data_IF_923768321540
#
_entry.id   IF_923768321540
#
_cell.length_a   1.000
_cell.length_b   1.000
_cell.length_c   1.000
_cell.angle_alpha   90.00
_cell.angle_beta   90.00
_cell.angle_gamma   90.00
#
_symmetry.space_group_name_H-M   'P 1'
#
loop_
_entity.id
_entity.type
_entity.pdbx_description
1 polymer ?
#
# COMPACT_ATOMS: atom_id res chain seq x y z
N UNK A 1 11.82 1.52 -85.79
CA UNK A 1 10.89 2.41 -85.95
C UNK A 1 10.72 3.22 -84.51
N UNK A 2 10.16 4.40 -84.60
CA UNK A 2 10.01 5.38 -83.82
C UNK A 2 8.69 5.38 -83.08
N UNK A 3 9.14 4.72 -81.66
CA UNK A 3 7.84 4.85 -80.76
C UNK A 3 8.06 6.15 -79.46
N UNK A 4 7.34 7.15 -79.89
CA UNK A 4 7.56 8.57 -79.47
C UNK A 4 6.82 8.47 -78.22
N UNK A 5 7.41 8.36 -76.79
CA UNK A 5 6.86 8.86 -75.56
C UNK A 5 6.94 9.57 -75.29
N UNK A 6 5.31 10.83 -75.26
CA UNK A 6 5.16 11.80 -74.85
C UNK A 6 5.21 11.98 -73.61
N UNK A 7 6.12 13.02 -73.09
CA UNK A 7 5.91 13.13 -71.61
C UNK A 7 5.38 14.03 -71.75
N UNK A 8 4.04 13.81 -70.81
CA UNK A 8 3.12 14.63 -70.23
C UNK A 8 3.40 15.30 -69.02
N UNK A 9 4.12 16.74 -69.31
CA UNK A 9 4.23 17.36 -67.75
C UNK A 9 3.47 17.40 -67.47
N UNK A 10 3.25 16.87 -66.25
CA UNK A 10 2.35 16.94 -65.03
C UNK A 10 2.70 17.92 -64.51
N UNK A 11 2.14 19.32 -64.73
CA UNK A 11 2.23 20.46 -64.22
C UNK A 11 1.82 20.34 -62.26
N UNK A 12 2.88 20.42 -61.76
CA UNK A 12 3.16 20.73 -60.35
C UNK A 12 2.37 21.60 -59.89
N UNK A 13 1.22 21.49 -59.66
CA UNK A 13 0.52 22.42 -58.72
C UNK A 13 0.77 23.02 -57.88
N UNK A 14 1.90 23.78 -57.80
CA UNK A 14 2.49 24.88 -57.19
C UNK A 14 1.66 25.24 -56.10
N UNK A 15 1.86 24.71 -54.52
CA UNK A 15 1.53 24.95 -53.71
C UNK A 15 1.50 26.52 -53.68
N UNK A 16 -0.15 27.49 -53.51
CA UNK A 16 -0.17 28.63 -53.67
C UNK A 16 0.86 29.52 -52.60
N UNK A 17 1.79 30.41 -53.31
CA UNK A 17 2.91 30.73 -52.50
C UNK A 17 3.04 32.14 -52.31
N UNK A 18 3.18 32.64 -50.91
CA UNK A 18 2.90 33.70 -49.96
C UNK A 18 3.86 35.08 -50.68
N UNK A 19 4.98 34.46 -51.42
CA UNK A 19 5.47 35.46 -51.74
C UNK A 19 5.22 36.12 -53.33
N UNK A 20 4.13 35.04 -53.67
CA UNK A 20 3.73 35.33 -55.64
C UNK A 20 3.32 36.54 -55.97
N UNK A 21 3.51 37.20 -56.61
CA UNK A 21 3.40 38.58 -57.24
C UNK A 21 1.75 38.80 -57.56
N UNK A 22 1.07 37.61 -57.53
CA UNK A 22 -0.43 38.02 -57.72
C UNK A 22 -1.33 37.95 -56.50
N UNK A 23 -1.94 39.06 -56.16
CA UNK A 23 -2.78 39.14 -54.81
C UNK A 23 -3.80 38.16 -54.52
N UNK A 24 -4.18 37.74 -55.62
CA UNK A 24 -5.31 36.46 -54.92
C UNK A 24 -4.80 35.40 -54.93
N UNK A 25 -3.48 34.55 -55.57
CA UNK A 25 -2.68 33.74 -55.04
C UNK A 25 -2.32 33.74 -53.33
N UNK A 26 -1.81 35.06 -53.10
CA UNK A 26 -1.27 35.19 -51.85
C UNK A 26 -2.66 35.21 -50.24
N UNK A 27 -3.90 35.68 -51.27
CA UNK A 27 -5.16 35.89 -49.79
C UNK A 27 -5.40 34.13 -49.94
N UNK A 28 -5.40 33.28 -50.91
CA UNK A 28 -5.70 31.95 -50.93
C UNK A 28 -4.54 30.82 -49.91
N UNK A 29 -3.40 31.61 -50.35
CA UNK A 29 -1.92 30.88 -49.41
C UNK A 29 -2.59 31.43 -48.15
N UNK A 30 -3.23 32.91 -48.00
CA UNK A 30 -3.35 32.82 -46.20
C UNK A 30 -4.30 32.19 -45.48
N UNK A 31 -5.05 32.15 -46.47
CA UNK A 31 -6.26 31.20 -45.81
C UNK A 31 -5.66 29.58 -46.33
N UNK A 32 -5.42 29.02 -46.15
CA UNK A 32 -4.87 27.94 -46.54
C UNK A 32 -4.15 27.71 -44.96
N UNK A 33 -2.97 28.86 -45.11
CA UNK A 33 -2.55 28.30 -44.03
C UNK A 33 -3.40 28.93 -42.65
N UNK A 34 -4.27 29.83 -42.47
CA UNK A 34 -5.20 29.86 -41.45
C UNK A 34 -6.23 28.52 -41.59
N UNK A 35 -6.51 27.92 -42.23
CA UNK A 35 -7.29 26.72 -42.40
C UNK A 35 -6.47 25.54 -41.35
N UNK A 36 -5.01 25.43 -41.94
CA UNK A 36 -4.25 24.19 -41.30
C UNK A 36 -3.95 24.93 -39.80
N UNK A 37 -3.55 26.12 -39.29
CA UNK A 37 -3.24 26.58 -38.32
C UNK A 37 -4.10 26.23 -37.41
N UNK A 38 -5.77 26.17 -38.10
CA UNK A 38 -7.30 26.13 -36.94
C UNK A 38 -7.17 24.52 -37.14
N UNK A 39 -7.01 23.76 -37.67
CA UNK A 39 -6.90 22.14 -37.98
C UNK A 39 -6.21 22.03 -37.52
N UNK A 40 -4.43 22.20 -36.97
CA UNK A 40 -3.72 22.05 -36.13
C UNK A 40 -3.88 22.03 -34.74
N UNK A 41 -4.97 23.30 -34.79
CA UNK A 41 -4.86 24.14 -33.14
C UNK A 41 -6.65 22.95 -32.76
N UNK A 42 -7.06 22.73 -33.35
CA UNK A 42 -8.24 21.79 -32.92
C UNK A 42 -7.65 20.41 -32.99
N UNK A 43 -6.74 19.97 -33.68
CA UNK A 43 -6.23 18.52 -33.01
C UNK A 43 -5.38 18.43 -32.43
N UNK A 44 -4.88 19.71 -31.53
CA UNK A 44 -4.25 20.24 -30.52
C UNK A 44 -5.09 19.88 -29.57
N UNK A 45 -6.14 20.62 -29.26
CA UNK A 45 -6.96 20.89 -28.33
C UNK A 45 -7.73 19.69 -28.59
N UNK A 46 -8.01 18.71 -29.31
CA UNK A 46 -8.11 17.32 -28.67
C UNK A 46 -7.08 16.32 -28.54
N UNK A 47 -6.06 16.13 -28.75
CA UNK A 47 -4.88 15.53 -28.27
C UNK A 47 -4.75 16.01 -26.33
N UNK A 48 -5.03 17.21 -25.89
CA UNK A 48 -5.27 17.71 -25.08
C UNK A 48 -6.10 17.13 -23.79
N UNK A 49 -7.40 17.16 -24.24
CA UNK A 49 -8.74 16.85 -23.77
C UNK A 49 -8.68 15.32 -24.03
N UNK A 50 -8.11 14.45 -24.78
CA UNK A 50 -7.57 13.16 -24.66
C UNK A 50 -6.59 13.02 -23.74
N UNK A 51 -5.49 13.12 -23.48
CA UNK A 51 -4.62 13.17 -21.94
C UNK A 51 -5.20 13.48 -21.26
N UNK A 52 -5.70 14.45 -20.63
CA UNK A 52 -6.50 14.53 -19.46
C UNK A 52 -7.62 13.54 -19.23
N UNK A 53 -8.20 13.30 -20.21
CA UNK A 53 -9.24 12.30 -20.12
C UNK A 53 -8.51 10.90 -19.66
N UNK A 54 -7.13 10.40 -19.82
CA UNK A 54 -6.42 9.71 -20.03
C UNK A 54 -6.08 9.58 -18.22
N UNK A 55 -5.43 10.46 -17.85
CA UNK A 55 -4.46 10.83 -16.74
C UNK A 55 -5.92 11.01 -15.65
N UNK A 56 -7.08 11.06 -15.67
CA UNK A 56 -8.06 11.05 -15.05
C UNK A 56 -8.53 9.92 -15.12
N UNK A 57 -8.36 8.80 -15.64
CA UNK A 57 -8.72 7.23 -16.08
C UNK A 57 -7.30 6.34 -15.43
N UNK A 58 -6.36 7.08 -15.32
CA UNK A 58 -5.48 6.33 -14.67
C UNK A 58 -5.61 6.65 -13.09
N UNK A 59 -6.20 7.31 -12.52
CA UNK A 59 -6.91 8.07 -11.36
C UNK A 59 -8.07 6.81 -10.91
N UNK A 60 -8.53 6.62 -11.60
CA UNK A 60 -9.84 5.28 -11.38
C UNK A 60 -9.63 4.06 -10.59
N UNK A 61 -10.12 3.72 -9.58
CA UNK A 61 -10.21 2.39 -9.08
C UNK A 61 -10.68 1.30 -9.72
N UNK A 62 -10.20 0.25 -10.29
CA UNK A 62 -11.01 -0.73 -10.72
C UNK A 62 -12.56 -1.16 -10.97
N UNK A 63 -12.66 -0.48 -9.36
CA UNK A 63 -14.13 -0.62 -8.84
C UNK A 63 -15.18 0.52 -9.34
N UNK A 64 -14.62 1.63 -9.64
CA UNK A 64 -14.69 2.94 -10.65
C UNK A 64 -15.11 2.46 -11.63
N UNK A 65 -14.04 2.03 -12.32
CA UNK A 65 -13.72 1.67 -14.19
C UNK A 65 -15.26 0.62 -14.27
N UNK A 66 -15.44 -0.37 -13.15
CA UNK A 66 -16.70 -1.29 -13.61
C UNK A 66 -17.86 -0.16 -13.34
N UNK A 67 -18.30 0.30 -12.08
CA UNK A 67 -19.06 1.50 -12.37
C UNK A 67 -19.48 1.77 -13.26
N UNK A 68 -18.99 2.82 -13.79
CA UNK A 68 -19.30 3.62 -15.26
C UNK A 68 -19.29 2.92 -16.40
N UNK A 69 -18.86 1.34 -16.53
CA UNK A 69 -18.89 0.24 -17.54
C UNK A 69 -20.31 0.09 -17.48
N UNK A 70 -20.43 -0.64 -16.06
CA UNK A 70 -22.25 -1.42 -15.69
C UNK A 70 -23.25 -0.43 -15.64
N UNK A 71 -22.89 0.89 -15.70
CA UNK A 71 -24.11 2.27 -16.01
C UNK A 71 -24.03 2.52 -17.44
N UNK A 72 -22.90 2.54 -18.06
CA UNK A 72 -23.33 2.80 -19.59
C UNK A 72 -23.91 1.60 -20.34
N UNK A 73 -23.68 0.44 -19.83
CA UNK A 73 -24.14 -0.71 -20.46
C UNK A 73 -25.88 -1.04 -20.15
N UNK A 74 -25.96 -0.80 -18.99
CA UNK A 74 -27.89 -0.70 -18.40
C UNK A 74 -28.19 0.73 -18.99
N UNK A 75 -27.82 1.85 -19.18
CA UNK A 75 -28.15 3.01 -19.78
C UNK A 75 -28.65 2.61 -21.32
N UNK A 76 -27.80 1.80 -22.06
CA UNK A 76 -27.21 1.39 -22.98
C UNK A 76 -29.14 0.41 -23.80
N UNK A 77 -29.24 -0.41 -22.61
CA UNK A 77 -30.55 -1.34 -22.68
C UNK A 77 -31.41 -0.99 -22.15
N UNK A 78 -31.73 -0.13 -21.13
CA UNK A 78 -32.75 0.53 -21.16
C UNK A 78 -33.28 1.80 -22.17
N UNK A 79 -32.38 2.30 -22.73
CA UNK A 79 -32.87 3.08 -24.41
C UNK A 79 -33.17 2.27 -25.71
N UNK A 80 -32.57 1.02 -25.67
CA UNK A 80 -32.93 0.29 -26.46
C UNK A 80 -34.41 -0.74 -26.34
N UNK A 81 -34.43 -0.71 -24.43
CA UNK A 81 -35.62 -1.63 -24.20
C UNK A 81 -37.41 -0.76 -24.17
N UNK A 82 -36.88 1.01 -23.66
CA UNK A 82 -37.64 1.94 -24.08
C UNK A 82 -37.86 2.06 -26.04
N UNK A 83 -37.03 2.11 -26.72
CA UNK A 83 -37.61 2.01 -28.75
C UNK A 83 -38.01 0.90 -28.64
N UNK A 84 -38.14 -0.58 -28.04
CA UNK A 84 -38.85 -1.43 -28.20
C UNK A 84 -40.40 -1.59 -28.09
N UNK A 85 -40.57 -1.21 -26.52
CA UNK A 85 -41.82 -0.58 -26.27
C UNK A 85 -42.66 0.63 -27.31
N UNK A 86 -42.05 1.72 -27.05
CA UNK A 86 -42.33 2.95 -27.70
C UNK A 86 -42.82 2.55 -29.44
N UNK A 87 -42.27 1.55 -29.93
CA UNK A 87 -42.09 1.00 -31.65
C UNK A 87 -43.90 0.65 -31.86
N UNK A 88 -43.91 -0.08 -30.63
CA UNK A 88 -45.42 -0.43 -31.09
C UNK A 88 -46.19 0.66 -30.25
N UNK A 89 -46.52 1.56 -29.76
CA UNK A 89 -47.23 2.69 -29.36
C UNK A 89 -47.72 3.76 -30.75
N UNK A 90 -46.09 3.87 -30.95
CA UNK A 90 -46.05 4.98 -32.63
C UNK A 90 -47.24 3.49 -33.51
N UNK A 91 -46.37 2.79 -33.65
CA UNK A 91 -47.41 1.82 -34.75
C UNK A 91 -49.16 2.00 -34.46
N UNK A 92 -49.38 1.64 -32.98
CA UNK A 92 -51.14 1.88 -32.61
C UNK A 92 -51.81 3.75 -33.10
N UNK A 93 -50.79 4.53 -32.76
CA UNK A 93 -50.87 5.86 -32.86
C UNK A 93 -51.45 6.18 -34.86
N UNK A 94 -50.34 5.33 -35.30
CA UNK A 94 -50.64 6.04 -37.04
C UNK A 94 -51.49 4.78 -37.30
N UNK A 95 -52.13 3.92 -36.94
CA UNK A 95 -53.51 3.11 -37.27
C UNK A 95 -54.52 3.50 -36.78
N UNK A 96 -54.66 4.61 -35.68
CA UNK A 96 -55.88 5.32 -35.18
C UNK A 96 -55.90 6.99 -35.54
N UNK A 97 -54.63 7.38 -35.76
CA UNK A 97 -54.82 8.50 -37.01
C UNK A 97 -55.66 7.90 -38.22
N UNK A 98 -55.32 6.93 -39.09
CA UNK A 98 -55.63 6.70 -40.42
C UNK A 98 -57.11 6.27 -40.05
N UNK A 99 -57.50 5.76 -39.32
CA UNK A 99 -59.01 5.08 -38.89
C UNK A 99 -59.63 6.22 -38.71
N UNK A 100 -59.27 7.50 -38.33
CA UNK A 100 -60.05 8.74 -37.82
C UNK A 100 -60.17 9.39 -38.90
N UNK A 101 -58.73 9.69 -39.82
CA UNK A 101 -59.19 10.41 -41.72
C UNK A 101 -60.34 9.79 -42.11
N UNK A 102 -60.53 7.96 -42.12
CA UNK A 102 -61.27 6.94 -42.81
C UNK A 102 -62.83 7.42 -41.82
N UNK A 103 -62.76 7.53 -40.79
CA UNK A 103 -64.22 8.08 -40.50
C UNK A 103 -64.73 9.52 -40.87
N UNK A 104 -63.57 10.00 -40.77
CA UNK A 104 -63.93 11.73 -41.20
C UNK A 104 -64.16 11.77 -42.50
N UNK A 105 -63.81 10.93 -43.83
CA UNK A 105 -64.03 10.72 -44.96
C UNK A 105 -65.18 10.04 -45.08
N UNK A 106 -65.96 8.88 -44.43
CA UNK A 106 -67.04 8.43 -45.02
C UNK A 106 -68.27 9.37 -43.89
N UNK A 107 -68.04 10.05 -43.12
CA UNK A 107 -68.92 11.23 -42.55
C UNK A 107 -69.38 12.09 -43.32
N UNK A 108 -68.24 12.69 -44.06
CA UNK A 108 -68.56 13.35 -44.81
C UNK A 108 -69.21 13.74 -46.22
N UNK A 109 -68.74 12.26 -46.92
CA UNK A 109 -69.63 11.42 -48.27
C UNK A 109 -71.41 10.83 -47.84
N UNK A 110 -71.44 10.90 -46.49
CA UNK A 110 -72.99 10.29 -45.79
C UNK A 110 -73.77 11.80 -45.69
N UNK A 111 -72.82 12.54 -45.35
CA UNK A 111 -73.67 14.35 -45.32
C UNK A 111 -73.54 14.75 -46.37
N UNK A 112 -72.92 14.74 -47.93
CA UNK A 112 -73.00 15.23 -49.00
C UNK A 112 -73.98 14.30 -49.58
N UNK A 113 -74.50 12.95 -49.24
CA UNK A 113 -75.21 12.41 -49.87
C UNK A 113 -77.07 12.09 -49.02
N UNK A 114 -76.83 12.90 -48.22
CA UNK A 114 -77.80 13.00 -47.55
C UNK A 114 -79.10 14.50 -47.39
N UNK A 115 -77.32 15.15 -48.66
CA UNK A 115 -77.83 16.56 -48.58
C UNK A 115 -78.76 16.56 -50.04
N UNK A 116 -78.01 15.69 -51.18
CA UNK A 116 -78.33 15.11 -52.54
C UNK A 116 -79.72 14.63 -52.05
N UNK A 117 -79.84 13.76 -51.60
CA UNK A 117 -81.27 13.28 -51.33
C UNK A 117 -82.80 14.30 -50.36
N UNK A 118 -82.12 15.14 -50.00
CA UNK A 118 -82.82 15.83 -48.89
C UNK A 118 -83.42 17.19 -50.41
N UNK A 119 -82.39 17.67 -51.20
CA UNK A 119 -82.49 18.25 -52.40
C UNK A 119 -83.48 17.93 -53.02
N UNK A 120 -83.24 16.49 -53.78
CA UNK A 120 -83.76 15.80 -54.60
C UNK A 120 -85.69 15.18 -54.54
N UNK A 121 -85.68 15.12 -52.73
CA UNK A 121 -86.79 14.74 -52.03
C UNK A 121 -87.46 15.90 -52.06
N UNK A 122 -87.04 17.26 -52.23
CA UNK A 122 -87.51 18.70 -51.87
C UNK A 122 -88.42 19.18 -52.76
N UNK A 123 -87.35 18.62 -54.02
CA UNK A 123 -88.07 18.99 -55.51
C UNK A 123 -89.29 18.06 -55.76
N UNK A 124 -89.11 17.16 -55.76
CA UNK A 124 -89.81 16.11 -56.21
C UNK A 124 -91.00 16.48 -54.84
N UNK A 125 -91.06 16.59 -53.98
CA UNK A 125 -92.19 17.44 -52.84
C UNK A 125 -92.88 18.17 -53.68
N UNK A 126 -92.20 19.44 -53.87
CA UNK A 126 -92.51 20.86 -54.59
C UNK A 126 -93.40 20.46 -55.78
N UNK A 127 -93.44 19.67 -56.74
CA UNK A 127 -93.85 19.06 -57.76
C UNK A 127 -95.05 18.53 -57.28
N UNK A 128 -95.63 17.66 -56.55
CA UNK A 128 -96.55 17.00 -55.53
C UNK A 128 -97.07 18.06 -55.18
N UNK A 129 -96.80 18.87 -54.38
CA UNK A 129 -97.40 19.59 -53.87
C UNK A 129 -98.37 21.29 -54.95
N UNK A 130 -97.59 21.32 -55.91
CA UNK A 130 -97.84 22.64 -56.69
C UNK A 130 -98.95 22.33 -57.78
N UNK A 131 -98.81 20.64 -57.89
CA UNK A 131 -99.81 20.02 -58.69
C UNK A 131 -101.76 19.66 -57.77
N UNK A 132 -101.34 19.83 -56.20
CA UNK A 132 -102.81 20.31 -55.84
C UNK A 132 -103.30 20.56 -55.79
N UNK A 133 -103.07 22.40 -56.17
CA UNK A 133 -103.43 23.57 -56.75
C UNK A 133 -104.26 23.49 -57.44
N UNK A 134 -103.94 22.32 -59.09
CA UNK A 134 -104.40 22.46 -60.18
C UNK A 134 -105.59 21.49 -59.88
N UNK A 135 -105.71 20.13 -59.08
CA UNK A 135 -106.44 19.65 -58.83
C UNK A 135 -107.80 19.79 -58.34
N UNK A 136 -107.23 20.59 -57.26
CA UNK A 136 -108.38 21.46 -56.44
C UNK A 136 -109.45 22.35 -57.03
N UNK A 137 -108.78 22.77 -59.05
CA UNK A 137 -109.18 23.64 -59.64
C UNK A 137 -110.60 23.00 -60.68
N UNK A 138 -109.98 22.00 -61.08
CA UNK A 138 -110.79 20.61 -61.75
C UNK A 138 -112.38 20.73 -60.93
N UNK A 139 -112.84 20.78 -62.12
CA UNK A 139 -114.54 20.36 -61.83
C UNK A 139 -114.99 19.04 -62.44
N UNK A 140 -113.98 18.40 -63.30
CA UNK A 140 -114.28 16.71 -63.88
C UNK A 140 -114.27 15.64 -62.76
N UNK A 141 -115.15 14.67 -62.06
CA UNK A 141 -114.38 13.90 -61.52
C UNK A 141 -113.79 12.94 -62.13
N UNK A 142 -113.81 12.05 -63.18
CA UNK A 142 -112.56 11.27 -63.92
C UNK A 142 -111.39 12.28 -63.95
N UNK A 143 -111.48 13.10 -64.09
CA UNK A 143 -109.88 14.13 -64.27
C UNK A 143 -109.45 14.35 -62.65
N UNK A 144 -110.26 14.75 -61.85
CA UNK A 144 -109.65 14.34 -60.49
C UNK A 144 -109.17 12.83 -60.03
N UNK A 145 -109.81 11.82 -60.28
CA UNK A 145 -110.08 10.62 -59.80
C UNK A 145 -108.32 10.29 -60.74
N UNK A 146 -107.77 10.45 -62.11
CA UNK A 146 -106.65 10.33 -62.37
C UNK A 146 -105.32 10.58 -61.86
N UNK A 147 -105.97 12.70 -61.82
CA UNK A 147 -104.87 13.54 -61.00
C UNK A 147 -104.13 12.34 -60.04
N UNK A 148 -105.49 12.03 -59.02
CA UNK A 148 -104.92 11.80 -57.58
C UNK A 148 -104.55 10.67 -57.75
N UNK A 149 -104.39 9.22 -58.64
CA UNK A 149 -103.82 8.57 -58.85
C UNK A 149 -102.69 8.62 -59.36
N UNK A 150 -102.15 9.63 -59.96
CA UNK A 150 -101.25 9.91 -60.66
C UNK A 150 -100.34 10.39 -59.35
N UNK A 151 -100.70 11.46 -58.62
CA UNK A 151 -99.96 11.86 -57.14
C UNK A 151 -100.05 10.87 -55.83
N UNK A 152 -100.94 10.01 -55.99
CA UNK A 152 -100.46 9.01 -55.17
C UNK A 152 -99.33 7.76 -55.59
N UNK A 153 -99.16 7.69 -57.02
CA UNK A 153 -97.70 7.11 -57.80
C UNK A 153 -96.76 7.87 -57.39
N UNK A 154 -96.22 9.13 -57.35
CA UNK A 154 -95.29 9.66 -57.16
C UNK A 154 -94.53 10.21 -55.49
N UNK A 155 -95.89 10.37 -54.68
CA UNK A 155 -95.68 9.61 -53.48
C UNK A 155 -95.26 8.22 -53.36
N UNK A 156 -95.54 7.38 -53.97
CA UNK A 156 -95.30 6.17 -53.39
C UNK A 156 -93.51 6.06 -54.41
N UNK A 157 -93.31 6.58 -55.33
CA UNK A 157 -92.28 6.30 -55.46
C UNK A 157 -91.10 7.76 -54.63
N UNK A 158 -91.71 8.56 -53.92
CA UNK A 158 -90.59 9.44 -52.93
C UNK A 158 -90.88 8.38 -51.53
N UNK A 159 -91.80 7.69 -51.39
CA UNK A 159 -91.68 6.85 -50.17
C UNK A 159 -90.48 5.97 -50.14
N UNK A 160 -90.03 5.20 -51.55
CA UNK A 160 -89.91 4.22 -51.96
C UNK A 160 -87.99 4.64 -52.07
N UNK A 161 -87.74 5.87 -52.95
CA UNK A 161 -86.46 6.45 -52.41
C UNK A 161 -85.85 6.97 -51.14
N UNK A 162 -86.56 7.07 -50.29
CA UNK A 162 -86.48 7.44 -48.72
C UNK A 162 -86.20 5.88 -48.03
N UNK A 163 -86.70 4.81 -48.09
CA UNK A 163 -87.07 3.51 -47.83
C UNK A 163 -85.43 2.90 -48.65
N UNK A 164 -85.04 3.42 -49.69
CA UNK A 164 -83.64 3.02 -50.48
C UNK A 164 -82.73 3.65 -50.09
N UNK A 165 -82.84 5.16 -49.48
CA UNK A 165 -81.99 5.69 -48.28
C UNK A 165 -81.23 4.77 -47.51
N UNK A 166 -82.98 4.68 -46.49
CA UNK A 166 -82.72 4.33 -45.16
C UNK A 166 -82.02 2.33 -45.11
N UNK A 167 -82.35 1.87 -46.19
CA UNK A 167 -81.66 0.46 -46.84
C UNK A 167 -80.19 0.73 -46.58
N UNK A 168 -79.84 1.69 -47.21
CA UNK A 168 -77.94 2.05 -47.46
C UNK A 168 -77.74 2.05 -46.42
N UNK A 169 -77.77 3.72 -45.13
CA UNK A 169 -77.43 4.09 -43.98
C UNK A 169 -77.74 2.36 -43.11
N UNK A 170 -78.84 1.80 -42.96
CA UNK A 170 -78.80 0.80 -42.54
C UNK A 170 -77.61 -0.52 -42.45
N UNK A 171 -77.26 -0.07 -44.02
CA UNK A 171 -75.83 -1.56 -44.19
C UNK A 171 -74.63 -0.73 -43.72
N UNK A 172 -74.57 0.96 -44.11
CA UNK A 172 -73.42 1.28 -43.22
C UNK A 172 -73.22 1.16 -41.94
N UNK A 173 -74.16 1.32 -41.19
CA UNK A 173 -74.52 1.08 -39.86
C UNK A 173 -74.02 -0.18 -39.61
N UNK A 174 -74.30 -1.63 -40.66
CA UNK A 174 -73.88 -2.65 -39.98
C UNK A 174 -72.17 -2.88 -40.25
N UNK A 175 -71.59 -2.31 -41.59
CA UNK A 175 -70.30 -2.30 -41.73
C UNK A 175 -69.62 -1.66 -40.39
N UNK A 176 -70.00 -0.32 -39.98
CA UNK A 176 -69.82 0.20 -39.02
C UNK A 176 -69.60 -0.61 -37.97
N UNK A 177 -70.79 -1.27 -37.37
CA UNK A 177 -70.34 -2.04 -36.27
C UNK A 177 -69.41 -3.36 -36.55
N UNK A 178 -69.42 -4.27 -37.68
CA UNK A 178 -68.22 -4.88 -37.80
C UNK A 178 -67.07 -4.68 -38.08
N UNK A 179 -66.73 -3.27 -38.15
CA UNK A 179 -64.97 -2.57 -38.18
C UNK A 179 -64.94 -2.21 -36.76
N UNK A 180 -66.03 -1.98 -36.24
CA UNK A 180 -65.80 -1.47 -34.26
C UNK A 180 -65.71 -2.93 -33.48
N UNK A 181 -65.93 -4.12 -34.22
CA UNK A 181 -65.36 -5.40 -33.47
C UNK A 181 -64.39 -5.94 -33.92
N UNK A 182 -64.13 -5.26 -35.00
CA UNK A 182 -62.52 -5.87 -35.53
C UNK A 182 -61.56 -5.08 -34.81
N UNK A 183 -61.82 -3.79 -34.91
CA UNK A 183 -60.71 -2.37 -34.11
C UNK A 183 -60.77 -2.60 -32.76
N UNK A 184 -61.56 -3.41 -31.99
CA UNK A 184 -61.45 -3.52 -30.67
C UNK A 184 -60.49 -4.80 -30.58
N UNK A 185 -61.12 -6.12 -31.42
CA UNK A 185 -59.94 -7.16 -31.16
C UNK A 185 -58.57 -6.86 -31.75
N UNK A 186 -58.25 -6.17 -32.64
CA UNK A 186 -57.16 -5.84 -33.19
C UNK A 186 -56.16 -4.68 -31.76
N UNK A 187 -57.01 -3.85 -30.98
CA UNK A 187 -56.46 -2.90 -30.10
C UNK A 187 -56.13 -3.76 -28.78
N UNK A 188 -57.14 -5.39 -28.73
CA UNK A 188 -56.52 -5.70 -27.91
C UNK A 188 -55.63 -6.68 -27.96
N UNK A 189 -55.33 -7.63 -28.94
CA UNK A 189 -53.76 -7.81 -29.47
C UNK A 189 -53.08 -7.07 -29.17
N UNK A 190 -52.77 -5.67 -29.72
CA UNK A 190 -51.46 -4.90 -29.75
C UNK A 190 -51.94 -4.50 -27.98
N UNK A 191 -52.61 -4.78 -27.25
CA UNK A 191 -52.25 -4.56 -25.97
C UNK A 191 -51.44 -5.47 -25.22
N UNK A 192 -51.93 -6.81 -25.53
CA UNK A 192 -51.61 -7.67 -25.35
C UNK A 192 -49.91 -7.86 -25.78
N UNK A 193 -49.88 -7.80 -27.13
CA UNK A 193 -48.32 -7.32 -27.37
C UNK A 193 -47.32 -6.22 -26.51
N UNK A 194 -47.88 -5.35 -26.21
CA UNK A 194 -47.58 -4.02 -25.95
C UNK A 194 -47.21 -4.79 -24.25
N UNK A 195 -48.03 -5.37 -23.75
CA UNK A 195 -47.72 -6.00 -22.38
C UNK A 195 -46.58 -6.83 -22.19
N UNK A 196 -46.58 -7.94 -23.39
CA UNK A 196 -45.71 -9.21 -23.51
C UNK A 196 -44.26 -8.30 -23.31
N UNK A 197 -43.55 -7.19 -24.60
CA UNK A 197 -42.87 -6.49 -24.23
C UNK A 197 -42.57 -6.18 -22.88
N UNK A 198 -43.27 -5.24 -23.10
CA UNK A 198 -42.91 -4.71 -21.24
C UNK A 198 -42.30 -5.84 -20.81
N UNK A 199 -43.08 -6.97 -20.03
CA UNK A 199 -42.67 -8.42 -19.34
C UNK A 199 -41.13 -8.49 -19.73
N UNK A 200 -41.38 -8.73 -21.32
CA UNK A 200 -40.28 -9.12 -21.38
C UNK A 200 -38.67 -8.42 -21.77
N UNK A 201 -38.98 -7.16 -21.55
CA UNK A 201 -38.16 -5.71 -21.33
C UNK A 201 -37.62 -6.10 -19.95
N UNK A 202 -38.66 -6.23 -18.72
CA UNK A 202 -38.50 -6.18 -17.24
C UNK A 202 -37.73 -7.39 -16.86
N UNK A 203 -38.04 -8.52 -17.60
CA UNK A 203 -37.05 -9.53 -17.12
C UNK A 203 -35.72 -9.47 -17.74
N UNK A 204 -35.28 -9.05 -18.57
CA UNK A 204 -34.30 -8.79 -19.71
C UNK A 204 -33.17 -7.71 -18.36
N UNK A 205 -34.12 -6.60 -18.58
CA UNK A 205 -33.37 -5.54 -17.32
C UNK A 205 -33.01 -6.16 -15.89
N UNK A 206 -33.84 -7.12 -15.12
CA UNK A 206 -34.04 -7.38 -13.75
C UNK A 206 -32.44 -8.44 -14.02
N UNK A 207 -32.43 -9.54 -15.23
CA UNK A 207 -30.92 -10.08 -15.41
C UNK A 207 -29.63 -9.55 -16.01
N UNK A 208 -29.99 -8.12 -16.59
CA UNK A 208 -28.61 -7.34 -16.96
C UNK A 208 -28.38 -6.96 -15.53
N UNK A 209 -29.23 -6.00 -14.18
CA UNK A 209 -28.67 -5.33 -13.40
C UNK A 209 -28.18 -6.64 -12.06
N UNK A 210 -28.99 -7.75 -12.26
CA UNK A 210 -28.30 -9.18 -11.63
C UNK A 210 -26.66 -9.29 -11.79
N UNK A 211 -26.21 -9.50 -13.32
CA UNK A 211 -25.36 -9.93 -13.81
C UNK A 211 -24.19 -8.69 -13.42
N UNK A 212 -24.59 -7.18 -13.59
CA UNK A 212 -23.91 -5.89 -13.22
C UNK A 212 -23.63 -6.08 -11.83
N UNK A 213 -23.99 -6.10 -11.28
CA UNK A 213 -24.01 -6.57 -9.16
C UNK A 213 -22.81 -7.33 -9.30
N UNK A 214 -23.71 -8.29 -9.89
CA UNK A 214 -22.19 -9.77 -9.64
C UNK A 214 -20.71 -9.04 -10.33
N UNK A 215 -20.50 -8.44 -11.15
CA UNK A 215 -19.51 -8.11 -11.98
C UNK A 215 -18.89 -7.15 -11.24
N UNK A 216 -20.00 -6.52 -9.93
CA UNK A 216 -19.28 -5.39 -9.20
C UNK A 216 -18.42 -5.98 -7.88
N UNK A 217 -19.30 -7.02 -7.75
CA UNK A 217 -19.37 -7.93 -6.50
C UNK A 217 -18.27 -8.42 -6.57
N UNK A 218 -17.73 -9.21 -7.69
CA UNK A 218 -16.21 -9.83 -8.66
C UNK A 218 -15.27 -8.63 -8.30
N UNK A 219 -15.41 -7.56 -8.92
CA UNK A 219 -14.27 -6.64 -9.01
C UNK A 219 -14.05 -6.42 -7.43
N UNK A 220 -14.88 -5.38 -6.94
CA UNK A 220 -14.65 -5.41 -4.95
C UNK A 220 -13.73 -6.15 -4.71
N UNK A 221 -14.14 -7.79 -4.78
CA UNK A 221 -13.40 -8.58 -4.11
C UNK A 221 -11.79 -8.90 -4.90
N UNK A 222 -11.75 -8.72 -6.06
CA UNK A 222 -10.36 -8.53 -6.63
C UNK A 222 -9.64 -7.30 -5.90
N UNK A 223 -10.32 -6.71 -5.90
CA UNK A 223 -9.68 -4.95 -5.31
C UNK A 223 -9.15 -5.60 -4.03
N UNK A 224 -9.96 -5.50 -3.15
CA UNK A 224 -9.65 -6.07 -1.73
C UNK A 224 -8.57 -7.49 -1.54
N UNK A 225 -8.66 -8.35 -2.53
CA UNK A 225 -7.70 -9.43 -2.60
C UNK A 225 -6.13 -8.32 -2.47
N UNK A 226 -5.88 -8.28 -3.37
CA UNK A 226 -5.05 -7.21 -4.68
C UNK A 226 -4.43 -6.31 -3.25
N UNK A 227 -4.95 -5.39 -2.42
CA UNK A 227 -5.11 -4.44 -1.27
C UNK A 227 -4.41 -5.10 -0.30
N UNK A 228 -5.34 -6.23 0.21
CA UNK A 228 -4.80 -7.24 1.19
C UNK A 228 -3.20 -7.94 0.66
N UNK A 229 -2.96 -8.63 -0.41
CA UNK A 229 -1.76 -8.75 -0.82
C UNK A 229 -0.29 -7.65 -0.63
N UNK A 230 -1.10 -6.41 -0.86
CA UNK A 230 0.06 -5.28 -1.38
C UNK A 230 0.46 -5.23 -0.16
N UNK A 231 -0.30 -5.32 1.21
CA UNK A 231 0.05 -5.06 2.54
C UNK A 231 1.01 -5.81 3.33
N UNK A 232 0.16 -7.45 3.05
CA UNK A 232 1.03 -8.49 3.08
C UNK A 232 2.59 -8.38 2.61
N UNK A 233 2.80 -8.03 2.19
CA UNK A 233 4.00 -7.67 1.10
C UNK A 233 4.88 -6.57 1.88
N UNK A 234 4.40 -5.56 2.55
CA UNK A 234 4.87 -4.54 2.88
C UNK A 234 5.35 -5.23 4.29
N UNK A 235 4.51 -5.81 5.33
CA UNK A 235 4.64 -6.24 6.52
C UNK A 235 5.56 -7.52 6.29
N UNK A 236 5.37 -8.57 5.43
CA UNK A 236 6.94 -9.32 5.53
C UNK A 236 7.96 -8.52 4.94
N UNK A 237 8.09 -7.66 4.29
CA UNK A 237 9.41 -6.79 4.19
C UNK A 237 9.68 -5.90 5.48
N UNK A 238 8.79 -5.55 6.28
CA UNK A 238 9.08 -4.77 7.26
C UNK A 238 9.85 -6.04 8.45
N UNK A 239 9.40 -7.31 8.55
CA UNK A 239 9.28 -8.42 9.12
C UNK A 239 11.12 -8.98 8.78
N UNK A 240 11.15 -9.14 7.51
CA UNK A 240 12.84 -9.52 7.03
C UNK A 240 13.90 -8.58 7.50
N UNK A 241 13.48 -7.25 7.26
CA UNK A 241 14.34 -5.77 7.90
C UNK A 241 14.43 -6.13 9.19
N UNK A 242 13.47 -6.12 10.00
CA UNK A 242 13.54 -6.52 11.62
C UNK A 242 14.41 -7.90 11.89
N UNK A 243 14.50 -8.98 11.15
CA UNK A 243 15.17 -10.15 11.61
C UNK A 243 16.57 -9.89 11.29
N UNK A 244 17.10 -9.53 9.70
CA UNK A 244 18.32 -8.70 9.56
C UNK A 244 18.88 -8.28 10.63
N UNK A 245 18.07 -7.19 11.28
CA UNK A 245 19.10 -6.19 12.07
C UNK A 245 18.58 -6.83 13.47
N UNK A 246 18.07 -7.51 13.72
CA UNK A 246 18.23 -8.90 14.91
C UNK A 246 19.25 -9.31 14.61
N UNK A 247 19.68 -9.89 13.68
CA UNK A 247 21.08 -11.20 13.49
C UNK A 247 22.31 -10.06 13.56
N UNK A 248 22.28 -9.09 12.68
CA UNK A 248 23.36 -8.12 13.14
C UNK A 248 23.73 -7.25 14.52
N UNK A 249 22.72 -7.47 15.25
CA UNK A 249 22.56 -6.86 16.93
C UNK A 249 23.25 -7.82 17.35
N UNK A 250 22.74 -9.55 17.03
CA UNK A 250 23.42 -10.68 17.50
C UNK A 250 25.06 -10.81 17.12
N UNK A 251 25.45 -10.14 16.08
CA UNK A 251 26.38 -10.19 15.83
C UNK A 251 27.90 -9.53 16.32
N UNK A 252 26.80 -8.26 16.63
CA UNK A 252 27.58 -7.00 17.52
C UNK A 252 28.07 -7.84 18.83
N UNK A 253 26.95 -8.24 19.29
CA UNK A 253 26.78 -8.74 20.96
C UNK A 253 28.46 -9.66 20.41
N UNK A 254 27.90 -11.20 20.15
CA UNK A 254 29.14 -11.90 20.23
C UNK A 254 30.43 -11.62 19.77
N UNK A 255 30.56 -10.58 18.89
CA UNK A 255 32.26 -9.63 18.59
C UNK A 255 32.46 -8.74 19.79
N UNK A 256 31.69 -8.34 21.11
CA UNK A 256 31.57 -7.73 22.00
C UNK A 256 31.99 -8.47 23.24
N UNK A 257 31.58 -9.63 23.22
CA UNK A 257 31.98 -10.93 23.98
C UNK A 257 33.70 -11.34 23.76
N UNK A 258 33.40 -11.71 22.25
CA UNK A 258 34.81 -11.98 22.00
C UNK A 258 36.37 -11.24 22.65
N UNK A 259 35.74 -9.54 22.24
CA UNK A 259 36.62 -9.01 22.48
C UNK A 259 37.08 -8.74 24.13
N UNK A 260 35.66 -8.60 24.58
CA UNK A 260 36.02 -8.80 26.59
C UNK A 260 36.91 -10.18 26.64
N UNK A 261 36.37 -11.66 25.87
CA UNK A 261 37.51 -12.74 26.28
C UNK A 261 38.82 -12.58 26.16
N UNK A 262 39.30 -11.84 25.08
CA UNK A 262 40.27 -11.46 25.13
C UNK A 262 41.13 -10.34 25.71
N UNK A 263 40.09 -9.58 26.30
CA UNK A 263 40.95 -8.90 27.10
C UNK A 263 41.29 -9.36 29.08
N UNK A 264 40.15 -10.15 29.06
CA UNK A 264 40.48 -10.93 30.44
C UNK A 264 41.38 -11.95 30.18
N UNK A 265 41.76 -12.54 28.89
CA UNK A 265 42.88 -13.33 28.82
C UNK A 265 44.19 -12.39 28.60
N UNK A 266 44.43 -11.63 28.41
CA UNK A 266 45.36 -10.53 28.50
C UNK A 266 46.04 -10.04 29.87
N UNK A 267 44.71 -9.50 30.79
CA UNK A 267 44.75 -9.49 32.09
C UNK A 267 45.51 -10.79 32.65
N UNK A 268 44.43 -11.68 32.47
CA UNK A 268 45.07 -13.42 32.97
C UNK A 268 46.55 -13.44 33.16
N UNK A 269 47.31 -13.08 32.09
CA UNK A 269 48.46 -13.20 31.12
C UNK A 269 49.61 -12.29 31.91
N UNK A 270 48.98 -11.07 31.94
CA UNK A 270 49.67 -10.11 32.82
C UNK A 270 49.88 -10.07 34.48
N UNK A 271 48.63 -10.43 34.99
CA UNK A 271 49.05 -11.03 36.35
C UNK A 271 49.97 -12.03 37.04
N UNK A 272 49.44 -13.03 35.88
CA UNK A 272 50.40 -14.37 35.77
C UNK A 272 51.89 -13.90 35.38
N UNK A 273 52.28 -12.93 34.79
CA UNK A 273 53.56 -12.51 34.87
C UNK A 273 54.51 -11.91 35.94
N UNK A 274 53.23 -10.72 36.08
CA UNK A 274 53.54 -9.94 37.14
C UNK A 274 53.94 -10.87 38.87
N UNK A 275 52.91 -11.74 38.78
CA UNK A 275 53.02 -12.91 40.16
C UNK A 275 54.09 -13.55 39.83
N UNK A 276 54.65 -14.04 38.87
CA UNK A 276 56.36 -14.86 38.63
C UNK A 276 57.51 -13.49 38.81
N UNK A 277 57.27 -12.78 38.14
CA UNK A 277 58.35 -11.19 38.98
C UNK A 277 58.41 -11.25 40.15
N UNK A 278 57.47 -11.14 41.16
CA UNK A 278 57.26 -10.98 42.59
C UNK A 278 57.70 -12.26 43.17
N UNK A 279 57.23 -13.66 42.66
CA UNK A 279 58.06 -14.45 43.26
C UNK A 279 59.74 -14.92 43.00
N UNK A 280 60.14 -14.41 41.71
CA UNK A 280 61.67 -13.82 41.30
C UNK A 280 62.32 -13.17 42.82
N UNK A 281 61.77 -12.23 42.83
CA UNK A 281 62.41 -11.14 43.81
C UNK A 281 62.25 -11.63 45.51
N UNK A 282 61.52 -12.81 45.68
CA UNK A 282 61.15 -13.24 46.96
C UNK A 282 61.95 -14.45 47.02
N UNK A 283 62.05 -15.24 45.94
CA UNK A 283 63.06 -16.07 46.06
C UNK A 283 64.47 -15.54 45.92
N UNK A 284 64.82 -14.54 45.50
CA UNK A 284 65.98 -13.92 45.14
C UNK A 284 66.79 -13.40 46.87
N UNK A 285 65.75 -12.72 47.30
CA UNK A 285 65.70 -12.12 48.21
C UNK A 285 65.75 -13.12 49.90
N UNK A 286 64.84 -14.23 49.59
CA UNK A 286 65.43 -15.45 50.67
C UNK A 286 66.77 -15.87 50.13
N UNK A 287 67.31 -15.83 49.17
CA UNK A 287 68.67 -16.68 49.17
C UNK A 287 69.77 -15.24 49.34
N UNK A 288 69.77 -14.13 49.25
CA UNK A 288 70.37 -13.42 49.72
C UNK A 288 70.39 -13.39 51.56
N UNK A 289 69.09 -13.27 52.18
CA UNK A 289 69.14 -13.39 53.44
C UNK A 289 69.81 -14.63 53.92
N UNK A 290 69.43 -16.16 53.27
CA UNK A 290 70.64 -17.36 53.70
C UNK A 290 72.04 -17.13 53.79
N UNK A 291 72.29 -16.56 52.92
CA UNK A 291 73.70 -16.41 52.28
C UNK A 291 74.27 -15.48 53.22
N UNK A 292 73.71 -14.45 54.21
CA UNK A 292 74.08 -13.34 55.11
C UNK A 292 74.01 -14.46 56.37
N UNK A 293 72.77 -14.89 56.64
CA UNK A 293 72.54 -15.85 57.83
C UNK A 293 74.04 -16.52 57.92
N UNK A 294 74.06 -17.26 56.73
CA UNK A 294 75.49 -18.32 57.03
C UNK A 294 76.92 -17.40 57.06
N UNK A 295 76.81 -16.37 56.31
CA UNK A 295 78.15 -15.49 56.89
C UNK A 295 78.28 -15.06 58.28
N UNK A 296 77.52 -14.56 58.66
CA UNK A 296 76.95 -14.11 60.18
C UNK A 296 77.74 -15.58 60.74
N UNK A 297 77.27 -16.90 61.08
CA UNK A 297 77.36 -18.06 61.78
C UNK A 297 78.66 -18.20 61.29
N UNK A 298 79.53 -18.37 60.06
CA UNK A 298 80.88 -18.34 59.75
C UNK A 298 81.52 -17.47 61.08
N UNK A 299 81.39 -16.32 60.80
CA UNK A 299 81.95 -15.04 61.65
C UNK A 299 82.08 -15.69 63.10
N UNK A 300 80.38 -15.64 63.57
CA UNK A 300 80.43 -15.95 64.89
C UNK A 300 81.43 -17.37 65.86
N UNK A 301 81.52 -18.13 64.51
CA UNK A 301 82.28 -19.63 64.84
C UNK A 301 83.21 -19.35 64.90
N UNK A 302 83.86 -18.58 63.67
CA UNK A 302 85.52 -17.99 63.83
C UNK A 302 85.77 -17.36 65.18
N UNK A 303 84.81 -16.52 65.28
CA UNK A 303 84.69 -15.48 67.29
C UNK A 303 85.05 -16.22 68.10
N UNK A 304 84.26 -17.58 67.93
CA UNK A 304 84.11 -18.50 69.46
C UNK A 304 85.41 -19.06 69.69
N UNK A 305 86.00 -19.54 68.65
CA UNK A 305 87.14 -20.47 68.21
C UNK A 305 88.72 -19.13 68.44
N UNK A 306 88.70 -17.97 68.09
CA UNK A 306 88.83 -17.19 68.74
C UNK A 306 89.66 -16.75 70.18
N UNK A 307 87.79 -17.08 70.83
CA UNK A 307 87.91 -16.79 72.03
C UNK A 307 88.14 -18.03 72.69
N UNK A 308 88.13 -19.34 72.05
CA UNK A 308 88.86 -20.34 72.88
C UNK A 308 90.16 -20.07 73.12
N UNK A 309 91.15 -19.88 71.88
CA UNK A 309 92.21 -19.65 71.60
C UNK A 309 92.91 -18.64 72.60
N UNK A 310 92.22 -17.25 72.83
CA UNK A 310 92.54 -16.16 73.59
C UNK A 310 92.62 -17.04 75.27
N UNK A 311 91.23 -17.70 75.74
CA UNK A 311 90.96 -17.96 76.77
C UNK A 311 92.21 -18.89 77.41
N UNK A 312 92.37 -20.42 76.03
CA UNK A 312 93.43 -21.39 76.53
C UNK A 312 95.24 -20.64 76.94
N UNK A 313 95.55 -19.48 76.15
CA UNK A 313 96.38 -18.50 76.27
C UNK A 313 96.57 -17.65 77.26
N UNK A 314 95.45 -17.16 77.83
CA UNK A 314 95.66 -16.65 79.37
C UNK A 314 95.70 -17.84 80.18
N UNK A 315 94.95 -19.03 80.29
CA UNK A 315 95.04 -19.71 81.22
C UNK A 315 96.28 -20.38 81.48
N UNK A 316 97.25 -20.93 80.84
CA UNK A 316 98.38 -20.80 80.13
C UNK A 316 99.48 -19.98 81.12
N UNK A 317 99.34 -18.74 80.71
CA UNK A 317 99.35 -17.72 81.36
C UNK A 317 99.76 -17.41 82.74
N UNK A 318 98.25 -17.78 83.15
CA UNK A 318 98.07 -17.78 85.03
C UNK A 318 98.96 -19.07 85.34
N UNK A 319 98.75 -20.04 84.54
CA UNK A 319 99.41 -21.54 85.29
C UNK A 319 100.75 -21.14 85.55
N UNK A 320 101.55 -20.49 84.46
CA UNK A 320 102.88 -19.68 84.35
C UNK A 320 103.25 -18.85 85.53
N UNK A 321 102.65 -17.71 85.72
CA UNK A 321 102.75 -17.01 86.95
C UNK A 321 102.27 -17.53 88.08
N UNK A 322 101.66 -18.91 88.19
CA UNK A 322 101.60 -19.90 89.57
C UNK A 322 102.58 -20.38 89.62
N UNK A 323 103.62 -21.02 88.59
CA UNK A 323 104.84 -21.60 88.89
C UNK A 323 105.76 -20.57 89.31
N UNK A 324 105.94 -19.43 88.74
CA UNK A 324 106.60 -18.16 88.98
C UNK A 324 106.48 -18.00 90.21
N UNK A 325 104.96 -17.45 90.70
CA UNK A 325 104.70 -16.79 92.40
C UNK A 325 105.33 -18.17 93.04
N UNK A 326 105.24 -19.56 92.57
CA UNK A 326 105.34 -20.70 94.03
C UNK A 326 107.62 -20.74 93.51
N UNK A 327 107.76 -20.30 93.23
CA UNK A 327 109.31 -20.33 92.87
C UNK A 327 109.95 -18.81 93.51
N UNK A 328 108.64 -18.01 93.38
CA UNK A 328 109.61 -16.68 94.46
C UNK A 328 109.20 -16.75 95.53
N UNK A 329 107.78 -17.73 96.11
CA UNK A 329 107.66 -17.64 97.46
C UNK A 329 109.01 -19.13 98.13
N UNK A 330 108.82 -20.52 97.10
CA UNK A 330 110.34 -20.39 97.95
C UNK A 330 111.79 -20.15 98.13
N UNK A 331 111.80 -18.92 96.84
CA UNK A 331 113.00 -17.98 97.26
C UNK A 331 113.31 -17.27 98.58
N UNK A 332 111.77 -16.67 98.40
CA UNK A 332 111.64 -15.54 100.39
C UNK A 332 111.41 -17.05 100.94
N UNK A 333 111.32 -18.15 101.51
CA UNK A 333 111.78 -19.28 102.27
C UNK A 333 112.77 -19.37 102.87
N UNK A 334 113.47 -19.58 101.45
CA UNK A 334 114.95 -20.08 101.58
C UNK A 334 116.30 -18.66 102.60
N UNK A 335 115.59 -17.42 101.41
CA UNK A 335 115.66 -16.20 102.41
C UNK A 335 115.98 -15.81 104.08
N UNK A 336 114.75 -16.19 104.50
CA UNK A 336 113.68 -16.54 105.86
C UNK A 336 114.48 -17.14 106.67
N UNK A 337 114.92 -18.28 106.10
CA UNK A 337 115.85 -19.64 106.91
C UNK A 337 117.37 -19.35 107.19
N UNK A 338 117.93 -18.54 105.95
CA UNK A 338 119.22 -17.92 106.36
C UNK A 338 119.32 -16.54 107.39
N UNK A 339 118.14 -15.93 107.46
CA UNK A 339 117.93 -15.28 108.25
C UNK A 339 118.19 -15.60 109.50
N UNK A 340 117.01 -16.77 110.11
CA UNK A 340 117.09 -17.10 111.31
C UNK A 340 118.02 -17.94 111.54
N UNK A 341 119.02 -18.43 110.46
CA UNK A 341 120.50 -19.11 110.90
C UNK A 341 121.37 -18.05 111.33
N UNK A 342 121.32 -16.97 110.77
CA UNK A 342 122.41 -15.70 111.17
C UNK A 342 121.83 -14.47 112.50
N UNK A 343 120.66 -14.84 113.17
CA UNK A 343 120.53 -14.61 113.95
C UNK A 343 120.49 -15.60 115.23
N UNK A 344 120.59 -17.01 114.94
CA UNK A 344 120.85 -18.07 115.70
C UNK A 344 122.33 -17.93 116.36
N UNK A 345 123.05 -17.99 115.40
CA UNK A 345 125.18 -17.36 115.45
C UNK A 345 125.64 -16.37 116.11
N UNK A 346 124.50 -15.72 115.83
CA UNK A 346 124.80 -13.84 116.54
C UNK A 346 124.56 -14.58 118.49
N UNK A 347 123.34 -15.10 118.77
CA UNK A 347 123.15 -15.41 119.78
C UNK A 347 124.18 -16.20 120.67
N UNK A 348 124.61 -17.11 119.88
CA UNK A 348 125.73 -17.99 120.40
C UNK A 348 127.29 -17.25 120.45
N UNK A 349 127.54 -16.22 119.63
CA UNK A 349 128.74 -15.54 120.08
C UNK A 349 128.63 -14.51 121.24
N UNK A 350 127.11 -14.02 121.78
CA UNK A 350 127.25 -13.20 122.76
C UNK A 350 127.16 -14.41 123.59
N UNK A 351 126.77 -15.52 123.76
CA UNK A 351 126.76 -16.17 125.03
C UNK A 351 128.59 -16.79 125.11
N UNK A 352 129.00 -16.87 124.33
CA UNK A 352 130.21 -16.83 124.65
C UNK A 352 131.39 -16.00 124.85
N UNK A 353 131.13 -14.81 124.90
CA UNK A 353 131.84 -13.29 125.15
C UNK A 353 131.45 -13.43 126.72
N UNK A 354 129.88 -13.56 127.38
CA UNK A 354 129.55 -13.17 128.55
C UNK A 354 129.80 -14.43 129.83
N UNK A 355 130.32 -15.20 129.19
CA UNK A 355 131.30 -16.59 130.12
C UNK A 355 132.77 -16.56 130.20
N UNK A 356 133.37 -15.99 129.30
CA UNK A 356 134.91 -15.33 129.92
C UNK A 356 135.17 -14.09 130.70
N UNK A 357 134.06 -13.22 130.01
CA UNK A 357 133.83 -12.01 130.96
C UNK A 357 133.88 -11.97 132.11
N UNK A 358 133.40 -12.78 133.03
CA UNK A 358 133.48 -13.69 134.40
C UNK A 358 134.32 -14.30 134.91
N UNK A 359 135.26 -14.91 134.33
CA UNK A 359 136.10 -15.72 134.41
C UNK A 359 137.57 -14.65 135.02
N UNK A 360 137.79 -13.31 134.23
CA UNK A 360 138.46 -12.39 134.64
C UNK A 360 138.60 -11.89 135.97
N UNK A 361 137.65 -11.76 136.16
CA UNK A 361 137.25 -10.33 137.62
C UNK A 361 136.99 -11.55 138.62
N UNK A 362 137.64 -13.00 138.78
CA UNK A 362 137.85 -13.40 140.61
C UNK A 362 139.50 -13.69 140.64
N UNK A 363 140.62 -12.96 139.98
CA UNK A 363 141.56 -13.17 140.58
C UNK A 363 142.34 -11.59 141.03
N UNK A 364 141.28 -10.90 141.27
CA UNK A 364 142.44 -9.53 141.61
C UNK A 364 141.07 -9.42 142.88
#
# INVERSE_FOLDING_TARGET
MSNNTHSLEEGEVSEPQITSSDPNERKLARQLRIQKRLQSSKKYQKKEVSKEEQEKADERTLLEKQLDNSEDQLEKLSLEGKELITNVCVANDAREIKRREDEIAAKQRRLERLEEETNASLEHYQEVNSKWEVILASNDPLDIHHAIEQQKIKCGELIAQKDMLIAELKKELKIADECFDKDQKKQKEDLWLLAERIDSQVKVMKRAYKQELKLIEDVMDSERTQLMEANNKKWESLYRERSQLEEKHMDLKFKAVDEHEDAIYQVAVEHQEKFREIKIKLETDIQILQQELEQVKAQCLMNSEKLVYNFQVLKKREEENLIVRAEQKRRINRLRDNVNALRKKVAETEKSMNSESTKLTEEI
#
